data_IF_979924548003
#
_entry.id   IF_979924548003
#
_cell.length_a   1.000
_cell.length_b   1.000
_cell.length_c   1.000
_cell.angle_alpha   90.00
_cell.angle_beta   90.00
_cell.angle_gamma   90.00
#
_symmetry.space_group_name_H-M   'P 1'
#
loop_
_entity.id
_entity.type
_entity.pdbx_description
1 polymer ?
#
# COMPACT_ATOMS: atom_id res chain seq x y z
N UNK A 1 22.80 -7.39 -9.81
CA UNK A 1 21.68 -7.26 -8.57
C UNK A 1 22.20 -8.35 -7.81
N UNK A 2 21.74 -8.86 -7.06
CA UNK A 2 21.52 -10.16 -6.18
C UNK A 2 20.90 -9.76 -5.20
N UNK A 3 19.19 -10.49 -5.08
CA UNK A 3 18.66 -10.49 -3.94
C UNK A 3 18.82 -11.08 -3.04
N UNK A 4 19.03 -10.57 -1.39
CA UNK A 4 19.54 -10.98 -0.46
C UNK A 4 18.68 -12.02 -0.26
N UNK A 5 18.83 -13.27 -0.20
CA UNK A 5 18.03 -14.27 0.53
C UNK A 5 18.75 -14.20 2.24
N UNK A 6 18.77 -13.55 2.89
CA UNK A 6 19.11 -13.40 4.46
C UNK A 6 19.02 -14.96 5.07
N UNK A 7 19.86 -15.54 5.50
CA UNK A 7 20.42 -16.82 6.30
C UNK A 7 20.18 -16.73 7.39
N UNK A 8 20.03 -15.71 8.22
CA UNK A 8 19.63 -15.66 9.96
C UNK A 8 18.24 -15.51 10.40
N UNK A 9 17.37 -16.20 9.99
CA UNK A 9 15.84 -16.78 10.88
C UNK A 9 16.78 -17.45 12.28
N UNK A 10 16.94 -17.15 13.20
CA UNK A 10 16.94 -17.84 14.87
C UNK A 10 16.22 -18.53 14.85
N UNK A 11 16.53 -20.31 14.51
CA UNK A 11 16.15 -21.67 15.24
C UNK A 11 16.25 -21.50 16.72
N UNK A 12 14.63 -21.51 17.06
CA UNK A 12 14.52 -21.53 18.67
C UNK A 12 14.69 -22.77 18.72
N UNK A 13 15.51 -23.14 19.73
CA UNK A 13 15.94 -24.40 20.33
C UNK A 13 14.36 -25.08 20.95
N UNK A 14 14.35 -26.76 20.42
CA UNK A 14 13.18 -27.31 20.99
C UNK A 14 14.19 -27.99 22.36
N UNK A 15 13.51 -27.68 23.23
CA UNK A 15 13.94 -28.08 24.53
C UNK A 15 12.81 -28.21 25.63
N UNK A 16 12.32 -29.34 25.76
CA UNK A 16 11.62 -29.37 26.93
C UNK A 16 10.65 -29.24 27.10
N UNK A 17 9.20 -29.85 26.96
CA UNK A 17 7.78 -30.12 27.47
C UNK A 17 7.51 -29.82 28.65
N UNK A 18 6.79 -28.72 28.89
CA UNK A 18 6.27 -28.70 30.42
C UNK A 18 4.61 -28.35 30.31
N UNK A 19 3.90 -29.31 30.43
CA UNK A 19 2.05 -28.31 30.44
C UNK A 19 1.98 -27.68 31.43
N UNK A 20 1.52 -26.57 31.38
CA UNK A 20 0.07 -25.85 32.48
C UNK A 20 0.30 -24.55 32.42
N UNK A 21 -0.99 -23.83 31.45
CA UNK A 21 -0.75 -22.27 31.81
C UNK A 21 -2.03 -22.19 31.74
N UNK A 22 -2.74 -21.22 32.64
CA UNK A 22 -3.92 -20.91 32.98
C UNK A 22 -3.80 -19.12 31.98
N UNK A 23 -5.18 -19.22 30.87
CA UNK A 23 -5.59 -17.99 30.60
C UNK A 23 -5.69 -16.80 31.69
N UNK A 24 -4.71 -15.98 31.40
CA UNK A 24 -5.09 -14.71 31.92
C UNK A 24 -4.11 -13.77 31.18
N UNK A 25 -5.08 -12.48 30.53
CA UNK A 25 -4.77 -11.25 30.59
C UNK A 25 -3.79 -10.54 29.24
N UNK A 26 -4.48 -10.43 28.39
CA UNK A 26 -4.30 -9.63 26.86
C UNK A 26 -3.94 -8.40 27.48
N UNK A 27 -2.91 -8.10 28.12
CA UNK A 27 -2.40 -6.29 28.41
C UNK A 27 -0.84 -6.36 27.69
N UNK A 28 -1.44 -5.27 26.63
CA UNK A 28 -0.72 -4.41 25.82
C UNK A 28 0.78 -4.22 25.64
N UNK A 29 1.31 -5.62 25.37
CA UNK A 29 3.14 -5.67 25.29
C UNK A 29 3.23 -6.89 24.39
N UNK A 30 3.15 -6.18 23.03
CA UNK A 30 3.64 -6.60 22.06
C UNK A 30 4.31 -5.33 21.23
N UNK A 31 5.27 -4.87 21.66
CA UNK A 31 6.62 -4.38 20.87
C UNK A 31 7.58 -5.30 21.64
N UNK A 32 7.69 -6.39 21.56
CA UNK A 32 8.78 -7.26 21.98
C UNK A 32 10.31 -6.68 20.89
N UNK A 33 11.32 -5.61 21.36
CA UNK A 33 12.24 -5.82 20.35
C UNK A 33 12.73 -7.16 19.97
N UNK A 34 12.86 -7.68 19.08
CA UNK A 34 13.96 -8.80 18.76
C UNK A 34 15.51 -8.78 19.62
N UNK A 35 16.21 -8.92 20.23
CA UNK A 35 16.84 -9.15 20.74
C UNK A 35 18.06 -9.48 19.71
N UNK A 36 18.81 -8.10 18.87
CA UNK A 36 20.21 -8.32 18.07
C UNK A 36 21.31 -8.14 19.12
N UNK A 37 21.72 -9.36 19.04
CA UNK A 37 23.01 -9.64 20.19
C UNK A 37 23.70 -8.47 19.38
N UNK A 38 24.05 -7.25 20.15
CA UNK A 38 24.93 -6.16 19.88
C UNK A 38 26.17 -6.62 20.21
N UNK A 39 27.20 -7.42 19.67
CA UNK A 39 28.63 -7.71 19.57
C UNK A 39 29.21 -6.26 19.61
N UNK A 40 28.75 -4.84 19.23
CA UNK A 40 29.54 -3.63 18.78
C UNK A 40 29.54 -2.54 20.29
N UNK A 41 30.46 -2.07 20.06
CA UNK A 41 31.08 -1.18 22.05
C UNK A 41 30.36 0.06 21.71
N UNK A 42 29.83 0.18 20.70
CA UNK A 42 29.06 1.44 20.80
C UNK A 42 27.28 0.99 21.06
N UNK A 43 26.59 1.73 21.84
CA UNK A 43 25.11 1.33 21.54
C UNK A 43 24.52 2.35 20.20
N UNK A 44 24.19 0.93 19.34
CA UNK A 44 23.44 2.03 18.05
C UNK A 44 22.58 2.60 18.55
N UNK A 45 22.40 3.81 18.73
CA UNK A 45 21.03 4.66 19.02
C UNK A 45 20.10 4.10 18.18
N UNK A 46 19.23 3.08 18.31
CA UNK A 46 18.26 2.83 17.73
C UNK A 46 16.95 3.94 17.35
N UNK A 47 17.14 4.94 16.89
CA UNK A 47 16.00 5.88 15.94
C UNK A 47 14.59 5.05 16.03
N UNK A 48 13.94 4.88 17.26
CA UNK A 48 12.24 4.34 16.72
C UNK A 48 11.70 5.39 15.86
N UNK A 49 11.94 4.39 14.90
CA UNK A 49 11.05 5.41 13.85
C UNK A 49 9.44 5.90 14.70
N UNK A 50 9.50 7.14 14.20
CA UNK A 50 8.51 8.35 14.92
C UNK A 50 7.18 7.56 14.82
N UNK A 51 6.78 6.48 15.69
CA UNK A 51 5.57 5.93 15.80
C UNK A 51 4.55 6.75 16.54
N UNK A 52 4.79 7.84 17.22
CA UNK A 52 4.50 9.15 17.60
C UNK A 52 4.09 9.99 16.59
N UNK A 53 4.86 9.94 15.24
CA UNK A 53 4.58 11.02 14.02
C UNK A 53 3.30 10.08 13.47
N UNK A 54 3.09 8.60 13.48
CA UNK A 54 2.26 8.17 12.55
C UNK A 54 1.16 8.01 13.94
N UNK A 55 1.38 7.82 15.12
CA UNK A 55 0.01 8.05 15.90
C UNK A 55 -0.51 9.47 15.80
N UNK A 56 0.49 10.54 15.74
CA UNK A 56 0.14 11.89 15.47
C UNK A 56 -1.13 12.24 14.34
N UNK A 57 -0.86 11.50 13.24
CA UNK A 57 -1.59 11.60 12.15
C UNK A 57 -0.84 12.47 11.08
N UNK A 58 0.97 12.61 10.96
CA UNK A 58 1.49 13.24 10.18
C UNK A 58 1.72 12.45 9.35
N UNK A 59 1.19 13.36 7.77
CA UNK A 59 1.24 12.68 6.73
C UNK A 59 2.61 12.56 6.58
N UNK A 60 2.76 11.58 5.77
CA UNK A 60 4.22 11.45 4.82
C UNK A 60 4.17 11.93 3.44
N UNK A 61 5.28 12.09 3.40
CA UNK A 61 6.12 13.22 2.17
C UNK A 61 6.70 12.14 1.29
N UNK A 62 6.34 11.16 0.49
CA UNK A 62 7.75 10.91 -0.04
C UNK A 62 8.09 11.23 -1.31
N UNK A 63 9.43 11.57 -1.77
CA UNK A 63 10.04 11.84 -2.15
C UNK A 63 9.51 11.12 -4.04
N UNK A 64 9.62 11.82 -5.11
CA UNK A 64 9.63 10.45 -6.63
C UNK A 64 11.10 10.40 -6.42
N UNK A 65 11.04 9.08 -7.27
CA UNK A 65 12.26 8.85 -7.60
C UNK A 65 11.97 7.54 -8.91
N UNK A 66 13.00 7.67 -10.34
CA UNK A 66 12.80 6.84 -11.55
C UNK A 66 13.75 6.01 -11.23
N UNK A 67 12.96 4.60 -11.51
CA UNK A 67 13.92 3.36 -11.68
C UNK A 67 13.41 2.33 -11.67
N UNK A 68 13.95 1.37 -12.50
CA UNK A 68 13.55 -0.09 -12.97
C UNK A 68 11.85 -0.64 -11.56
N UNK A 69 12.25 -0.89 -10.68
CA UNK A 69 10.76 -1.57 -9.87
C UNK A 69 10.12 0.06 -9.27
N UNK A 70 10.13 1.03 -10.13
CA UNK A 70 9.25 1.93 -10.31
C UNK A 70 8.62 1.78 -11.06
N UNK A 71 8.85 2.05 -12.32
CA UNK A 71 8.39 1.49 -13.93
C UNK A 71 7.71 0.29 -13.95
N UNK A 72 8.08 -0.80 -13.36
CA UNK A 72 7.05 -2.23 -12.79
C UNK A 72 6.07 -1.59 -12.19
N UNK A 73 6.08 -1.15 -10.83
CA UNK A 73 4.81 -0.75 -9.76
C UNK A 73 3.88 -0.14 -10.58
N UNK A 74 4.49 1.31 -11.43
CA UNK A 74 3.76 1.81 -12.28
C UNK A 74 3.07 1.21 -13.35
N UNK A 75 3.60 0.63 -14.39
CA UNK A 75 2.81 -0.66 -15.12
C UNK A 75 1.62 -1.23 -14.53
N UNK A 76 1.97 -1.82 -13.34
CA UNK A 76 0.96 -2.77 -13.03
C UNK A 76 -0.41 -1.70 -11.69
N UNK A 77 -0.09 -0.65 -11.42
CA UNK A 77 -1.04 0.10 -11.25
C UNK A 77 -1.81 0.96 -12.21
N UNK A 78 -1.34 1.12 -13.23
CA UNK A 78 -1.71 1.96 -14.42
C UNK A 78 -2.48 0.34 -15.15
N UNK A 79 -2.31 -0.41 -15.31
CA UNK A 79 -3.02 -1.82 -15.65
C UNK A 79 -4.34 -1.97 -14.86
N UNK A 80 -4.27 -2.03 -13.42
CA UNK A 80 -5.42 -2.13 -12.20
C UNK A 80 -6.45 -1.42 -12.68
N UNK A 81 -5.71 0.04 -12.94
CA UNK A 81 -6.90 1.00 -12.97
C UNK A 81 -7.47 1.12 -14.47
N UNK A 82 -6.91 0.80 -15.56
CA UNK A 82 -7.65 0.71 -16.99
C UNK A 82 -8.38 -0.17 -17.09
N UNK A 83 -7.97 -1.15 -16.30
CA UNK A 83 -9.04 -2.85 -16.34
C UNK A 83 -9.93 -2.38 -15.18
N UNK A 84 -9.97 -1.91 -14.28
CA UNK A 84 -11.42 -1.05 -13.35
C UNK A 84 -12.02 -0.35 -13.98
N UNK A 85 -11.63 1.11 -14.55
CA UNK A 85 -12.40 1.85 -15.03
C UNK A 85 -12.62 1.53 -16.84
N UNK A 86 -12.10 0.69 -17.65
CA UNK A 86 -12.60 0.37 -18.67
C UNK A 86 -13.77 -0.74 -19.11
N UNK A 87 -13.53 -1.67 -17.87
CA UNK A 87 -14.66 -3.21 -18.23
C UNK A 87 -15.65 -2.68 -17.99
N UNK A 88 -16.34 -1.76 -16.70
CA UNK A 88 -17.92 -1.41 -16.96
C UNK A 88 -18.26 -1.44 -18.64
N UNK A 89 -17.68 -0.26 -19.29
CA UNK A 89 -18.11 0.20 -20.87
C UNK A 89 -17.93 -1.09 -21.40
N UNK A 90 -17.23 -2.41 -21.58
CA UNK A 90 -16.73 -2.89 -23.09
C UNK A 90 -18.45 -3.51 -22.76
N UNK A 91 -18.87 -4.26 -24.24
CA UNK A 91 -20.07 -4.68 -24.03
C UNK A 91 -19.57 -6.03 -24.92
N UNK A 92 -20.60 -7.07 -24.38
CA UNK A 92 -20.59 -8.15 -25.09
C UNK A 92 -21.97 -8.84 -25.07
N UNK A 93 -22.00 -9.58 -26.50
CA UNK A 93 -23.70 -10.03 -26.67
C UNK A 93 -24.59 -9.03 -26.70
N UNK A 94 -24.84 -7.70 -26.59
CA UNK A 94 -25.51 -6.60 -26.44
C UNK A 94 -25.87 -6.26 -25.55
N UNK A 95 -24.71 -6.64 -24.33
CA UNK A 95 -24.60 -6.43 -22.96
C UNK A 95 -24.23 -5.87 -22.03
N UNK A 96 -23.78 -5.51 -21.11
CA UNK A 96 -22.45 -5.05 -20.10
C UNK A 96 -21.57 -6.13 -20.15
N UNK A 97 -20.19 -6.46 -20.30
CA UNK A 97 -19.55 -7.76 -20.22
C UNK A 97 -19.29 -7.98 -18.91
N UNK A 98 -19.30 -6.91 -17.83
CA UNK A 98 -19.30 -7.54 -16.58
C UNK A 98 -20.62 -6.08 -15.74
N UNK A 99 -21.40 -6.86 -15.30
CA UNK A 99 -23.15 -6.45 -14.40
C UNK A 99 -23.53 -7.82 -13.66
N UNK A 100 -23.46 -7.00 -12.13
CA UNK A 100 -23.93 -7.03 -11.37
C UNK A 100 -25.34 -6.93 -10.70
N UNK A 101 -26.45 -7.40 -11.42
CA UNK A 101 -27.81 -7.09 -11.86
C UNK A 101 -28.32 -7.62 -9.89
N UNK A 102 -28.31 -6.54 -9.21
CA UNK A 102 -29.15 -6.75 -7.59
C UNK A 102 -30.73 -6.78 -7.86
N UNK A 103 -31.26 -6.41 -8.95
CA UNK A 103 -32.47 -6.39 -8.54
C UNK A 103 -33.41 -7.74 -9.18
N UNK A 104 -32.82 -8.21 -10.26
CA UNK A 104 -32.97 -9.58 -10.73
C UNK A 104 -32.15 -10.56 -10.52
N UNK A 105 -31.44 -10.44 -9.60
CA UNK A 105 -30.40 -11.58 -9.00
C UNK A 105 -29.13 -12.24 -9.96
N UNK A 106 -29.23 -11.38 -11.18
CA UNK A 106 -27.83 -11.92 -11.85
C UNK A 106 -27.10 -11.36 -11.89
N UNK A 107 -26.08 -12.18 -12.26
CA UNK A 107 -24.24 -11.71 -12.38
C UNK A 107 -24.19 -12.56 -13.52
N UNK A 108 -24.00 -10.81 -14.64
CA UNK A 108 -23.39 -11.49 -16.09
C UNK A 108 -21.71 -11.32 -15.97
N UNK A 109 -21.16 -12.06 -16.46
CA UNK A 109 -19.47 -11.84 -16.31
C UNK A 109 -19.36 -12.98 -18.09
N UNK A 110 -19.26 -11.93 -18.36
CA UNK A 110 -18.81 -12.04 -20.37
C UNK A 110 -20.38 -12.84 -20.58
N UNK A 111 -20.06 -13.79 -21.33
CA UNK A 111 -21.59 -14.79 -22.08
C UNK A 111 -21.76 -15.42 -20.39
N UNK A 112 -21.19 -15.46 -20.09
CA UNK A 112 -22.13 -16.48 -18.57
C UNK A 112 -23.15 -15.81 -17.59
N UNK A 113 -24.47 -16.44 -17.71
CA UNK A 113 -25.32 -15.55 -16.54
C UNK A 113 -25.33 -16.62 -15.36
N UNK A 114 -24.85 -16.03 -14.10
CA UNK A 114 -25.00 -16.80 -12.57
C UNK A 114 -26.16 -15.92 -11.93
N UNK A 115 -26.70 -17.06 -11.71
CA UNK A 115 -27.70 -16.98 -10.47
C UNK A 115 -27.34 -17.38 -8.77
N UNK A 116 -28.68 -16.69 -8.33
CA UNK A 116 -28.13 -17.28 -7.06
C UNK A 116 -27.59 -18.42 -6.65
N UNK A 117 -28.41 -19.49 -7.39
CA UNK A 117 -28.06 -20.87 -7.01
C UNK A 117 -26.48 -21.13 -7.43
N UNK A 118 -25.94 -20.31 -8.07
CA UNK A 118 -24.39 -20.98 -8.71
C UNK A 118 -23.58 -19.95 -7.77
N UNK A 119 -24.21 -19.32 -6.71
CA UNK A 119 -22.89 -18.83 -5.29
C UNK A 119 -22.08 -20.11 -4.84
N UNK A 120 -22.65 -21.47 -4.89
CA UNK A 120 -21.37 -22.09 -4.61
C UNK A 120 -19.85 -21.72 -5.71
N UNK A 121 -19.84 -21.85 -6.77
CA UNK A 121 -18.71 -21.68 -7.48
C UNK A 121 -18.21 -20.11 -7.01
N UNK A 122 -18.40 -18.68 -7.04
CA UNK A 122 -18.39 -17.82 -6.36
C UNK A 122 -17.59 -18.30 -4.51
N UNK A 123 -17.88 -19.12 -4.29
CA UNK A 123 -16.99 -19.45 -2.95
C UNK A 123 -16.09 -20.31 -3.27
N UNK A 124 -16.08 -21.22 -4.17
CA UNK A 124 -14.94 -21.95 -4.31
C UNK A 124 -13.69 -20.80 -5.10
N UNK A 125 -14.34 -20.07 -6.23
CA UNK A 125 -13.69 -19.10 -6.78
C UNK A 125 -12.36 -18.42 -5.85
N UNK A 126 -13.64 -17.45 -4.74
CA UNK A 126 -12.55 -16.65 -3.69
C UNK A 126 -11.86 -17.95 -2.75
N UNK A 127 -12.35 -18.82 -2.34
CA UNK A 127 -11.43 -19.97 -1.44
C UNK A 127 -10.00 -19.98 -2.71
N UNK A 128 -10.19 -20.21 -3.72
CA UNK A 128 -8.95 -20.51 -4.89
C UNK A 128 -8.15 -18.99 -4.60
N UNK A 129 -8.27 -17.94 -4.53
CA UNK A 129 -8.14 -16.57 -4.35
C UNK A 129 -7.24 -16.07 -3.37
N UNK A 130 -7.57 -16.98 -2.38
CA UNK A 130 -7.18 -16.78 -0.80
C UNK A 130 -6.27 -17.54 -0.65
N UNK A 131 -6.26 -18.48 -1.09
CA UNK A 131 -5.01 -19.69 -0.98
C UNK A 131 -3.56 -19.54 -2.37
N UNK A 132 -4.30 -19.04 -3.40
CA UNK A 132 -3.46 -18.56 -4.65
C UNK A 132 -2.65 -16.63 -3.67
N UNK A 133 -3.32 -15.72 -2.67
CA UNK A 133 -2.32 -14.92 -2.50
C UNK A 133 -2.12 -15.05 -1.43
N UNK A 134 -2.02 -16.60 -0.35
CA UNK A 134 -0.80 -17.12 0.70
C UNK A 134 0.03 -17.53 -0.20
N UNK A 135 0.05 -18.25 -0.64
CA UNK A 135 1.18 -19.34 -1.96
C UNK A 135 1.90 -17.75 -2.32
N UNK A 136 1.89 -16.81 -3.22
CA UNK A 136 2.35 -15.50 -3.49
C UNK A 136 3.00 -14.92 -2.10
N UNK A 137 2.64 -14.81 -1.11
CA UNK A 137 2.86 -14.38 0.03
C UNK A 137 4.16 -14.81 0.59
N UNK A 138 4.12 -16.28 0.52
CA UNK A 138 5.11 -17.28 1.08
C UNK A 138 6.13 -17.42 0.28
N UNK A 139 6.34 -16.66 -1.00
CA UNK A 139 6.66 -16.83 -2.15
C UNK A 139 7.59 -15.28 -2.69
N UNK A 140 7.03 -14.47 -2.36
CA UNK A 140 7.42 -13.09 -2.49
C UNK A 140 6.85 -12.13 -1.58
N UNK A 141 6.35 -12.27 -0.45
CA UNK A 141 6.22 -11.44 0.94
C UNK A 141 5.10 -10.73 0.22
N UNK A 142 5.11 -9.64 0.44
CA UNK A 142 4.09 -7.87 0.13
C UNK A 142 4.09 -7.83 -0.82
N UNK A 143 4.54 -8.22 -2.27
CA UNK A 143 4.35 -7.98 -3.41
C UNK A 143 3.01 -7.29 -3.85
N UNK A 144 2.14 -7.94 -3.47
CA UNK A 144 0.57 -7.85 -3.85
C UNK A 144 0.15 -6.30 -3.67
N UNK A 145 0.74 -6.14 -1.93
CA UNK A 145 0.40 -4.82 -1.46
C UNK A 145 1.57 -3.79 -2.10
N UNK A 146 2.49 -4.16 -2.42
CA UNK A 146 3.05 -2.92 -3.03
C UNK A 146 3.23 -2.78 -4.39
N UNK A 147 2.22 -3.94 -5.38
CA UNK A 147 2.06 -3.32 -6.94
C UNK A 147 0.64 -3.38 -7.14
N UNK A 148 0.06 -4.07 -6.69
CA UNK A 148 -1.58 -4.53 -7.50
C UNK A 148 -2.55 -4.47 -6.37
N UNK A 149 -2.45 -3.69 -5.44
CA UNK A 149 -3.70 -3.68 -3.85
C UNK A 149 -4.10 -2.49 -4.75
N UNK A 150 -5.58 -2.20 -4.75
CA UNK A 150 -6.36 -0.81 -5.27
C UNK A 150 -5.88 0.18 -4.11
N UNK A 151 -6.51 0.00 -2.77
CA UNK A 151 -5.70 1.03 -1.97
C UNK A 151 -4.26 1.61 -2.25
N UNK A 152 -3.19 0.71 -2.80
CA UNK A 152 -1.81 1.26 -2.94
C UNK A 152 -1.69 1.89 -3.93
N UNK A 153 -2.73 1.44 -4.84
CA UNK A 153 -3.21 2.38 -6.38
C UNK A 153 -3.61 3.58 -6.42
N UNK A 154 -4.76 3.78 -5.49
CA UNK A 154 -5.03 4.77 -5.76
C UNK A 154 -4.55 5.81 -4.75
N UNK A 155 -3.71 5.53 -3.62
CA UNK A 155 -2.84 6.36 -3.11
C UNK A 155 -2.06 7.35 -3.91
N UNK A 156 -1.25 6.19 -4.55
CA UNK A 156 -0.01 6.18 -5.59
C UNK A 156 -0.54 7.75 -6.43
N UNK A 157 -2.14 7.75 -7.45
CA UNK A 157 -3.33 8.98 -7.76
C UNK A 157 -2.96 9.94 -6.79
N UNK A 158 -3.39 9.87 -5.92
CA UNK A 158 -3.62 10.19 -5.13
C UNK A 158 -2.03 11.84 -4.46
N UNK A 159 -1.24 10.98 -4.46
CA UNK A 159 0.55 11.36 -4.16
C UNK A 159 0.56 12.19 -5.37
N UNK A 160 0.88 11.52 -6.95
CA UNK A 160 0.64 12.36 -8.23
C UNK A 160 0.34 13.56 -8.32
N UNK A 161 -0.95 13.52 -7.63
CA UNK A 161 -2.01 14.71 -7.98
C UNK A 161 -1.68 15.96 -7.05
N UNK A 162 -0.92 15.12 -5.93
CA UNK A 162 0.16 16.37 -5.15
C UNK A 162 1.34 16.71 -5.44
N UNK A 163 2.33 15.69 -6.10
CA UNK A 163 3.11 16.34 -6.81
C UNK A 163 3.51 17.19 -8.11
N UNK A 164 2.22 16.82 -8.61
CA UNK A 164 1.44 17.93 -9.95
C UNK A 164 1.33 19.34 -9.03
N UNK A 165 0.45 19.41 -7.76
CA UNK A 165 -0.19 20.57 -7.50
C UNK A 165 0.61 21.41 -6.86
N UNK A 166 1.22 20.75 -5.73
CA UNK A 166 2.30 21.31 -4.83
C UNK A 166 3.77 21.02 -4.32
N UNK A 167 4.04 20.60 -5.75
CA UNK A 167 5.93 20.12 -6.46
C UNK A 167 5.93 19.26 -5.28
N UNK A 168 7.45 18.78 -5.35
CA UNK A 168 8.55 18.29 -5.01
C UNK A 168 8.27 18.26 -3.66
N UNK A 169 8.28 16.71 -2.70
CA UNK A 169 8.38 16.97 -1.15
C UNK A 169 9.37 18.55 -0.39
N UNK A 170 10.35 18.61 -0.96
CA UNK A 170 10.73 19.77 -0.27
C UNK A 170 10.19 21.04 -0.41
N UNK A 171 9.27 21.43 -1.71
CA UNK A 171 8.57 21.97 -2.21
C UNK A 171 7.07 21.84 -0.88
N UNK A 172 6.84 21.04 -1.07
CA UNK A 172 5.73 20.78 -0.01
C UNK A 172 5.55 20.65 0.87
N UNK A 173 6.68 20.06 2.06
CA UNK A 173 7.16 20.56 3.07
C UNK A 173 7.41 22.09 3.33
N UNK A 174 7.89 22.93 2.56
CA UNK A 174 7.97 24.67 2.70
C UNK A 174 6.70 25.43 2.57
N UNK A 175 5.74 24.77 1.73
CA UNK A 175 4.31 24.84 1.45
C UNK A 175 3.56 24.86 2.60
N UNK A 176 3.81 23.83 3.83
CA UNK A 176 2.85 23.39 4.11
C UNK A 176 3.17 24.08 6.19
N UNK A 177 4.83 24.65 6.04
CA UNK A 177 4.75 25.11 7.27
C UNK A 177 4.70 26.74 6.54
N UNK A 178 4.37 26.82 5.38
CA UNK A 178 4.76 28.23 5.03
C UNK A 178 3.22 29.09 5.57
N UNK A 179 3.17 30.61 6.15
CA UNK A 179 1.94 31.05 6.59
C UNK A 179 0.64 30.95 5.49
N UNK A 180 -0.73 31.45 5.68
CA UNK A 180 -1.76 31.61 4.78
C UNK A 180 -2.00 32.25 4.36
N UNK A 181 -1.30 32.24 2.85
CA UNK A 181 -1.52 33.08 1.84
C UNK A 181 -2.24 32.95 0.77
N UNK A 182 -2.51 33.18 -0.37
CA UNK A 182 -3.15 33.47 -1.33
C UNK A 182 -2.97 32.06 -2.42
N UNK A 183 -1.50 31.89 -2.97
CA UNK A 183 -1.25 31.19 -3.63
C UNK A 183 -0.77 29.05 -2.64
N UNK A 184 -0.70 29.19 -1.28
CA UNK A 184 -1.09 28.35 -0.50
C UNK A 184 -2.30 27.58 -0.84
N UNK A 185 -3.44 28.40 -0.55
CA UNK A 185 -5.17 28.20 -0.34
C UNK A 185 -4.80 27.97 -2.01
N UNK A 186 -4.88 28.54 -3.31
CA UNK A 186 -4.77 27.96 -4.40
C UNK A 186 -4.25 26.77 -5.29
N UNK A 187 -3.67 26.40 -4.63
CA UNK A 187 -2.68 25.39 -4.58
C UNK A 187 -3.46 23.90 -4.00
N UNK A 188 -3.64 24.18 -3.15
CA UNK A 188 -4.33 23.03 -1.86
C UNK A 188 -5.95 22.68 -2.17
N UNK A 189 -6.54 23.95 -2.95
CA UNK A 189 -8.26 23.87 -3.25
C UNK A 189 -7.67 22.86 -4.86
N UNK A 190 -7.05 23.80 -5.30
CA UNK A 190 -6.84 22.61 -6.71
C UNK A 190 -6.41 21.21 -6.96
N UNK A 191 -5.85 21.31 -5.50
CA UNK A 191 -5.41 19.38 -4.94
C UNK A 191 -6.82 18.67 -4.78
N UNK A 192 -7.44 19.48 -3.66
CA UNK A 192 -8.86 19.16 -3.26
C UNK A 192 -9.59 18.91 -4.41
N UNK A 193 -9.89 19.60 -4.97
CA UNK A 193 -10.73 19.49 -6.59
C UNK A 193 -10.43 18.40 -7.07
N UNK A 194 -9.10 18.25 -8.00
CA UNK A 194 -8.65 16.86 -8.47
C UNK A 194 -8.86 15.33 -7.52
N UNK A 195 -8.50 15.78 -6.10
CA UNK A 195 -9.02 14.67 -5.53
C UNK A 195 -10.43 13.88 -5.57
N UNK A 196 -11.09 15.01 -5.79
CA UNK A 196 -13.00 14.86 -5.46
C UNK A 196 -12.85 14.45 -6.91
N UNK A 197 -12.60 15.16 -8.05
CA UNK A 197 -12.77 14.21 -9.28
C UNK A 197 -12.38 12.93 -9.77
N UNK A 198 -11.06 12.51 -9.06
CA UNK A 198 -10.26 11.51 -9.18
C UNK A 198 -11.47 10.21 -8.46
N UNK A 199 -12.10 10.62 -7.25
CA UNK A 199 -12.91 9.94 -6.23
C UNK A 199 -14.30 10.12 -6.47
N UNK A 200 -14.81 10.47 -7.05
CA UNK A 200 -16.12 10.98 -7.82
C UNK A 200 -16.24 9.74 -8.90
N UNK A 201 -15.52 9.90 -9.82
CA UNK A 201 -15.09 9.02 -11.09
C UNK A 201 -14.84 7.57 -10.62
N UNK A 202 -14.33 7.05 -9.58
CA UNK A 202 -14.55 5.77 -8.95
C UNK A 202 -15.44 5.76 -8.41
N UNK A 203 -16.13 6.47 -7.60
CA UNK A 203 -17.56 6.50 -7.23
C UNK A 203 -18.07 6.09 -8.02
N UNK A 204 -18.71 6.17 -9.20
CA UNK A 204 -19.49 6.07 -9.90
C UNK A 204 -19.19 5.32 -11.20
N UNK A 205 -18.02 4.94 -11.33
CA UNK A 205 -17.68 3.55 -12.41
C UNK A 205 -18.00 2.64 -11.54
N UNK A 206 -17.68 2.45 -9.83
CA UNK A 206 -18.19 1.55 -9.25
C UNK A 206 -19.54 1.17 -9.32
N UNK A 207 -20.67 2.41 -9.09
CA UNK A 207 -21.83 2.14 -9.13
C UNK A 207 -22.57 1.46 -10.77
N UNK A 208 -21.59 2.11 -11.95
CA UNK A 208 -21.22 1.22 -13.20
C UNK A 208 -21.51 -0.14 -13.18
N UNK A 209 -21.27 -0.96 -12.03
CA UNK A 209 -20.81 -2.63 -12.35
C UNK A 209 -22.22 -3.09 -11.68
N UNK A 210 -23.32 -2.09 -10.89
CA UNK A 210 -24.22 -3.02 -10.40
C UNK A 210 -25.55 -2.05 -11.15
N UNK A 211 -25.29 -1.43 -11.58
CA UNK A 211 -26.19 -0.75 -12.92
C UNK A 211 -25.59 -0.35 -14.24
N UNK A 212 -26.13 -0.99 -15.71
CA UNK A 212 -25.63 -0.71 -17.14
C UNK A 212 -24.93 1.02 -17.00
N UNK A 213 -23.87 1.11 -17.25
CA UNK A 213 -23.15 2.17 -17.11
C UNK A 213 -23.24 3.26 -18.34
N UNK A 214 -23.83 2.85 -19.31
CA UNK A 214 -24.52 3.20 -20.17
C UNK A 214 -25.78 4.21 -20.29
N UNK A 215 -26.39 3.48 -18.89
CA UNK A 215 -28.02 4.02 -18.81
C UNK A 215 -27.46 5.03 -17.41
N UNK A 216 -26.68 4.63 -16.77
CA UNK A 216 -26.49 5.03 -15.45
C UNK A 216 -25.69 6.72 -15.76
N UNK A 217 -25.23 7.13 -16.70
CA UNK A 217 -24.29 8.66 -17.18
C UNK A 217 -25.67 9.35 -17.69
N UNK A 218 -26.48 9.14 -18.49
CA UNK A 218 -27.15 10.27 -19.25
C UNK A 218 -28.66 10.11 -17.59
N UNK A 219 -28.79 8.97 -17.05
CA UNK A 219 -29.58 9.40 -16.21
C UNK A 219 -28.85 10.59 -14.81
N UNK A 220 -27.70 10.43 -14.77
CA UNK A 220 -27.15 10.76 -13.61
C UNK A 220 -26.90 12.45 -13.64
N UNK A 221 -27.13 12.55 -15.32
CA UNK A 221 -27.06 14.12 -15.77
C UNK A 221 -28.27 15.00 -15.77
N UNK A 222 -29.47 13.87 -16.30
CA UNK A 222 -30.63 14.42 -16.50
C UNK A 222 -31.15 14.86 -15.04
N UNK A 223 -30.80 13.88 -14.10
CA UNK A 223 -31.30 13.92 -12.70
C UNK A 223 -32.67 12.99 -12.54
N UNK A 224 -32.64 11.85 -13.67
CA UNK A 224 -33.62 10.49 -13.60
C UNK A 224 -33.23 9.57 -12.66
N UNK A 225 -31.96 9.72 -11.92
CA UNK A 225 -31.15 8.39 -11.27
C UNK A 225 -32.07 8.27 -10.05
N UNK A 226 -32.57 7.04 -10.13
CA UNK A 226 -33.20 6.45 -8.76
C UNK A 226 -32.58 7.41 -7.52
N UNK A 227 -32.81 7.61 -6.19
CA UNK A 227 -32.29 8.03 -4.73
C UNK A 227 -31.24 7.03 -4.39
N UNK A 228 -31.21 5.99 -4.33
CA UNK A 228 -30.23 5.08 -4.38
C UNK A 228 -28.63 4.87 -4.95
N UNK A 229 -29.02 5.44 -6.79
CA UNK A 229 -27.93 5.41 -7.07
C UNK A 229 -27.39 6.77 -6.95
N UNK A 230 -27.58 8.26 -6.92
CA UNK A 230 -26.82 9.20 -6.14
C UNK A 230 -26.30 8.74 -4.64
N UNK A 231 -26.95 8.25 -3.74
CA UNK A 231 -26.81 7.72 -2.65
C UNK A 231 -24.78 6.81 -2.28
N UNK A 232 -25.49 6.03 -3.28
CA UNK A 232 -24.28 5.04 -3.56
C UNK A 232 -23.07 5.92 -4.08
N UNK A 233 -23.12 6.58 -5.49
CA UNK A 233 -22.13 7.06 -5.80
C UNK A 233 -21.42 8.56 -4.95
N UNK A 234 -22.53 9.12 -3.80
CA UNK A 234 -22.09 9.91 -2.96
C UNK A 234 -21.36 9.38 -2.00
N UNK A 235 -21.98 7.86 -1.50
CA UNK A 235 -21.10 7.12 -0.45
C UNK A 235 -19.63 6.46 -1.07
N UNK A 236 -19.06 5.89 -1.94
CA UNK A 236 -17.97 5.48 -2.50
C UNK A 236 -17.30 6.95 -2.88
N UNK A 237 -17.85 7.74 -3.23
CA UNK A 237 -16.90 8.89 -3.45
C UNK A 237 -16.23 9.22 -2.26
N UNK A 238 -16.82 9.34 -0.67
CA UNK A 238 -16.28 9.60 -0.12
C UNK A 238 -15.81 8.93 1.01
N UNK A 239 -15.93 7.30 0.58
CA UNK A 239 -14.80 6.42 1.22
C UNK A 239 -13.50 6.56 0.07
N UNK A 240 -13.54 7.07 -1.24
CA UNK A 240 -12.37 7.01 -2.00
C UNK A 240 -11.32 8.28 -1.31
N UNK A 241 -12.20 8.94 -0.89
CA UNK A 241 -11.85 10.56 -0.84
C UNK A 241 -10.96 10.11 0.62
N UNK A 242 -11.34 9.91 1.35
CA UNK A 242 -10.91 9.52 2.28
C UNK A 242 -10.07 8.39 3.16
N UNK A 243 -9.84 7.40 1.95
CA UNK A 243 -9.69 6.49 2.06
C UNK A 243 -8.00 6.57 1.64
N UNK A 244 -8.08 7.49 0.26
CA UNK A 244 -6.66 7.34 -0.62
C UNK A 244 -6.47 8.96 -0.23
N UNK A 245 -6.99 9.33 0.23
CA UNK A 245 -6.45 11.18 0.38
C UNK A 245 -6.26 11.27 1.80
N UNK A 246 -7.18 11.15 3.30
CA UNK A 246 -6.52 11.05 4.76
C UNK A 246 -5.84 10.18 4.92
N UNK A 247 -6.86 8.86 5.05
CA UNK A 247 -6.22 7.44 5.68
C UNK A 247 -4.85 7.21 5.20
N UNK A 248 -4.61 6.49 4.08
CA UNK A 248 -4.13 6.62 3.20
C UNK A 248 -3.43 4.78 3.76
N UNK A 249 -1.51 5.00 3.81
CA UNK A 249 -0.98 4.05 4.52
C UNK A 249 -1.57 3.51 6.15
N UNK A 250 -2.47 4.58 6.82
CA UNK A 250 -3.14 4.09 8.11
C UNK A 250 -3.74 2.81 7.62
N UNK A 251 -4.78 2.83 6.57
CA UNK A 251 -5.43 1.70 5.86
C UNK A 251 -4.66 0.55 6.13
N UNK A 252 -3.85 0.53 5.41
CA UNK A 252 -3.10 -0.92 5.57
C UNK A 252 -2.71 -1.08 6.97
N UNK A 253 -2.40 0.06 7.93
CA UNK A 253 -1.55 -0.94 9.02
C UNK A 253 -2.58 -1.01 10.14
N UNK A 254 -3.65 -0.50 10.07
CA UNK A 254 -4.58 -0.39 11.43
C UNK A 254 -6.24 -1.08 10.64
N UNK A 255 -6.25 -0.90 9.75
CA UNK A 255 -7.86 -1.25 8.99
C UNK A 255 -7.65 -2.78 8.53
N UNK A 256 -6.66 -2.80 7.88
CA UNK A 256 -6.49 -4.08 6.99
C UNK A 256 -5.67 -5.46 7.63
N UNK A 257 -6.90 -6.55 7.93
CA UNK A 257 -6.49 -7.46 8.45
C UNK A 257 -5.62 -8.27 7.75
N UNK A 258 -5.22 -8.14 6.39
CA UNK A 258 -4.19 -9.02 5.64
C UNK A 258 -2.89 -8.37 5.71
N UNK A 259 -3.06 -7.25 5.55
CA UNK A 259 -1.29 -6.76 6.13
C UNK A 259 -0.60 -6.93 7.50
N UNK A 260 -1.25 -7.69 8.42
CA UNK A 260 -0.85 -7.96 9.87
C UNK A 260 -0.73 -9.93 9.61
N UNK A 261 -1.79 -10.28 9.08
CA UNK A 261 -1.50 -11.77 8.62
C UNK A 261 -0.08 -11.84 7.57
N UNK A 262 0.11 -11.27 6.67
CA UNK A 262 1.18 -11.82 6.31
C UNK A 262 2.95 -11.70 6.49
N UNK A 263 2.81 -10.43 7.52
CA UNK A 263 4.07 -10.48 8.68
C UNK A 263 4.62 -12.02 9.09
N UNK A 264 2.90 -12.74 9.64
CA UNK A 264 3.52 -13.95 9.74
C UNK A 264 3.86 -15.07 9.33
N UNK A 265 3.31 -15.22 8.16
CA UNK A 265 3.76 -16.14 6.83
C UNK A 265 5.20 -15.88 6.20
N UNK A 266 5.77 -14.83 6.48
CA UNK A 266 7.47 -15.14 6.20
C UNK A 266 8.17 -16.48 7.00
N UNK A 267 9.00 -16.82 5.67
CA UNK A 267 9.89 -17.80 5.86
C UNK A 267 11.24 -17.47 5.24
N UNK A 268 12.20 -18.13 6.20
CA UNK A 268 13.40 -17.70 5.92
C UNK A 268 14.09 -17.56 4.14
N UNK A 269 12.82 -18.40 3.52
CA UNK A 269 13.23 -18.43 2.15
C UNK A 269 12.63 -17.44 1.55
N UNK A 270 11.88 -16.76 2.09
CA UNK A 270 10.69 -15.38 1.32
C UNK A 270 11.26 -14.49 0.73
N UNK A 271 11.33 -14.38 -0.24
CA UNK A 271 12.14 -13.14 -1.27
C UNK A 271 11.52 -11.96 -0.72
N UNK A 272 12.13 -11.21 0.45
CA UNK A 272 11.82 -9.39 1.02
C UNK A 272 12.85 -8.89 0.87
N UNK A 273 12.54 -7.43 0.60
CA UNK A 273 13.19 -6.25 0.77
C UNK A 273 13.66 -5.67 1.82
N UNK A 274 15.13 -5.93 2.73
CA UNK A 274 15.64 -5.96 3.86
C UNK A 274 17.16 -5.23 3.14
N UNK A 275 17.28 -4.78 4.64
CA UNK A 275 18.80 -3.59 4.94
C UNK A 275 19.72 -4.91 5.11
N UNK A 276 20.90 -5.09 4.39
CA UNK A 276 22.13 -5.75 4.74
C UNK A 276 22.99 -4.71 5.85
N UNK A 277 23.07 -5.28 7.36
CA UNK A 277 23.59 -4.76 8.00
C UNK A 277 24.95 -5.25 8.15
N UNK A 278 25.41 -6.46 7.58
CA UNK A 278 26.81 -6.59 7.41
C UNK A 278 27.63 -5.77 6.56
N UNK A 279 26.99 -5.39 5.20
CA UNK A 279 27.28 -4.93 4.27
C UNK A 279 27.42 -3.32 4.31
N UNK A 280 26.40 -2.93 5.07
CA UNK A 280 26.15 -1.90 5.66
C UNK A 280 26.67 -1.00 6.64
N UNK A 281 27.08 -1.74 7.87
CA UNK A 281 27.59 -0.73 9.02
C UNK A 281 28.89 -1.25 9.12
N UNK A 282 29.71 -0.51 10.04
CA UNK A 282 29.12 1.12 10.46
C UNK A 282 29.11 2.03 9.49
N UNK A 283 27.70 2.73 9.82
CA UNK A 283 27.25 3.91 8.72
C UNK A 283 28.44 4.86 8.68
N UNK A 284 28.32 5.67 8.08
CA UNK A 284 28.86 6.48 8.06
C UNK A 284 29.22 7.97 6.81
N UNK A 285 29.39 9.08 7.29
CA UNK A 285 29.41 10.24 5.43
C UNK A 285 31.20 9.71 5.22
N UNK A 286 31.32 9.69 3.63
CA UNK A 286 32.44 9.77 3.47
C UNK A 286 33.13 10.35 1.87
N UNK A 287 33.55 10.87 1.84
CA UNK A 287 34.20 11.14 0.49
C UNK A 287 34.71 10.19 -0.78
N UNK A 288 34.18 10.60 -2.08
CA UNK A 288 34.64 9.64 -2.84
C UNK A 288 35.36 8.58 -3.17
N UNK A 289 36.41 9.27 -2.98
CA UNK A 289 38.42 9.04 -3.45
C UNK A 289 38.50 8.04 -1.87
N UNK A 290 37.59 7.46 -0.98
CA UNK A 290 38.16 7.02 0.31
C UNK A 290 37.48 5.27 0.06
N UNK A 291 38.41 4.33 0.36
CA UNK A 291 38.41 2.78 0.20
C UNK A 291 37.81 2.76 1.54
N UNK A 292 36.31 1.88 1.20
CA UNK A 292 35.59 1.44 2.07
C UNK A 292 36.79 0.60 3.46
N UNK A 293 38.01 -0.63 2.92
CA UNK A 293 38.21 -0.61 4.14
C UNK A 293 39.13 0.40 4.92
N UNK A 294 39.82 1.19 4.47
CA UNK A 294 40.55 2.01 5.39
C UNK A 294 40.00 3.30 6.00
N UNK A 295 38.40 3.85 5.65
CA UNK A 295 37.48 3.93 6.35
C UNK A 295 37.07 3.43 7.77
N UNK A 296 37.09 1.78 7.64
CA UNK A 296 36.30 0.96 8.60
C UNK A 296 34.96 1.50 9.01
N UNK A 297 34.63 1.88 7.55
CA UNK A 297 33.00 2.02 6.92
C UNK A 297 32.51 1.21 6.69
N UNK A 298 31.23 0.96 6.95
CA UNK A 298 30.37 -0.16 5.63
C UNK A 298 29.86 0.42 4.15
N UNK A 299 28.97 0.45 4.00
CA UNK A 299 28.71 0.57 2.13
C UNK A 299 27.39 1.86 2.47
N UNK A 300 27.11 1.77 3.90
CA UNK A 300 25.93 2.75 3.89
C UNK A 300 26.56 4.07 4.10
N UNK A 301 26.40 5.18 3.27
CA UNK A 301 26.92 6.32 3.46
C UNK A 301 25.73 7.49 4.19
N UNK A 302 24.47 6.80 5.05
CA UNK A 302 24.04 7.69 5.73
C UNK A 302 23.54 8.52 5.21
N UNK A 303 23.06 8.78 4.01
CA UNK A 303 22.14 9.86 2.84
C UNK A 303 20.85 9.43 3.51
N UNK A 304 19.96 8.79 3.64
CA UNK A 304 18.55 8.67 4.41
C UNK A 304 17.71 8.62 3.14
N UNK A 305 18.11 8.73 1.77
CA UNK A 305 16.97 8.64 0.64
C UNK A 305 16.19 7.04 0.73
N UNK A 306 17.07 6.10 0.98
CA UNK A 306 15.89 5.02 1.23
C UNK A 306 14.51 4.98 1.99
N UNK A 307 14.45 6.33 3.13
CA UNK A 307 13.35 6.65 4.04
C UNK A 307 12.76 7.38 3.24
N UNK A 308 13.38 8.86 2.71
CA UNK A 308 12.78 9.23 1.74
C UNK A 308 12.01 8.95 0.78
N UNK A 309 12.20 8.26 -0.16
CA UNK A 309 11.36 7.50 -0.93
C UNK A 309 10.28 6.62 -0.42
N UNK A 310 10.33 6.34 0.83
CA UNK A 310 9.43 4.86 1.18
C UNK A 310 7.64 5.90 1.49
N UNK A 311 7.15 4.98 0.60
CA UNK A 311 5.85 5.83 0.34
C UNK A 311 4.85 4.82 1.99
N UNK A 312 5.39 4.86 2.42
CA UNK A 312 5.24 3.99 4.47
C UNK A 312 5.61 4.78 5.11
N UNK A 313 7.17 5.29 5.04
CA UNK A 313 7.50 6.66 5.95
C UNK A 313 8.45 5.60 7.06
N UNK A 314 8.48 4.38 6.70
CA UNK A 314 10.04 3.56 7.13
C UNK A 314 11.44 3.94 7.27
N UNK A 315 11.81 3.22 8.01
CA UNK A 315 13.50 3.54 7.95
C UNK A 315 13.64 1.79 7.80
N UNK A 316 13.84 1.27 6.58
CA UNK A 316 14.37 0.29 6.25
C UNK A 316 15.54 -0.47 6.91
N UNK A 317 16.34 0.85 7.38
CA UNK A 317 17.55 0.33 8.11
C UNK A 317 17.66 0.03 9.25
N UNK A 318 16.35 0.41 10.14
CA UNK A 318 16.03 -0.37 11.18
C UNK A 318 15.98 -1.81 11.23
N UNK A 319 15.85 -2.55 10.46
CA UNK A 319 15.50 -4.04 9.82
C UNK A 319 14.05 -4.19 9.54
N UNK A 320 13.59 -5.52 9.32
CA UNK A 320 12.36 -5.40 8.38
C UNK A 320 11.10 -5.28 9.54
N UNK A 321 10.20 -4.54 8.91
CA UNK A 321 9.14 -3.44 9.68
C UNK A 321 8.11 -4.61 9.32
N UNK A 322 7.15 -4.37 10.10
CA UNK A 322 5.44 -5.29 9.08
C UNK A 322 4.67 -3.88 8.45
N UNK A 323 5.26 -2.23 8.72
CA UNK A 323 4.71 -1.27 7.86
C UNK A 323 5.46 -1.30 6.23
N UNK A 324 6.65 -2.39 5.69
CA UNK A 324 7.16 -2.70 4.60
C UNK A 324 6.04 -3.02 3.49
N UNK A 325 5.72 -3.03 2.59
CA UNK A 325 5.20 -2.90 1.53
C UNK A 325 5.75 -3.67 0.49
N UNK A 326 7.04 -4.01 0.13
CA UNK A 326 7.77 -4.50 -0.14
C UNK A 326 8.07 -4.26 -1.88
N UNK A 327 7.82 -2.65 -2.04
CA UNK A 327 7.27 -1.99 -2.94
C UNK A 327 9.24 -1.92 -3.85
N UNK A 328 10.23 -1.89 -3.55
CA UNK A 328 11.77 -2.16 -4.11
C UNK A 328 11.88 -0.68 -4.23
N UNK A 329 11.61 0.53 -3.93
CA UNK A 329 11.68 1.74 -4.04
C UNK A 329 12.90 2.84 -3.24
N UNK A 330 13.25 1.91 -2.29
CA UNK A 330 14.66 1.96 -1.53
C UNK A 330 15.60 1.05 -2.30
N UNK A 331 15.66 0.58 -3.19
CA UNK A 331 16.78 -0.34 -3.82
C UNK A 331 16.94 1.00 -5.47
#
# INVERSE_FOLDING_TARGET
MRFCVSPNFYACPTDSINPVIPFIGCDTAMSQKIPTQDNSPNPVKIHQPDHDAIAKGRKIQSRSISGFFSKIRLSSMTFVILLYSLLPWVNWEGRQALLFDLSHQQFFIFGWTFAPQDFFFLSWLLMIAAFALFVVTVFAGRVFCGYICPQSTWTKIFMWIEHLTEGERNARIKLDKAPFSGEKLIRKSIKHFLWFVVAFATGFIFVGYFSPIRNLAPEFFTGTLGGWGYFFIGLFTVFTYMNAGWLREQVCFIMCPYGRFQSVMFDKDTLIVSYDSERGEPRGKRKKDVDLKDAGLGSCIDCQLCVQVCPTGIDIRDGLQFQCIQCALCI
#
